data_IF_681631376520
#
_entry.id   IF_681631376520
#
_cell.length_a   1.000
_cell.length_b   1.000
_cell.length_c   1.000
_cell.angle_alpha   90.00
_cell.angle_beta   90.00
_cell.angle_gamma   90.00
#
_symmetry.space_group_name_H-M   'P 1'
#
loop_
_entity.id
_entity.type
_entity.pdbx_description
1 polymer ?
#
# COMPACT_ATOMS: atom_id res chain seq x y z
N UNK A 1 11.74 -1.91 -15.51
CA UNK A 1 10.45 -1.86 -15.21
C UNK A 1 10.12 -0.95 -14.18
N UNK A 2 9.33 -0.02 -14.20
CA UNK A 2 9.04 0.83 -13.07
C UNK A 2 7.88 0.31 -12.78
N UNK A 3 7.76 -0.42 -11.47
CA UNK A 3 6.47 -0.71 -11.34
C UNK A 3 5.43 0.67 -9.73
N UNK A 4 4.58 0.60 -10.85
CA UNK A 4 3.81 2.61 -9.66
C UNK A 4 3.47 1.29 -8.68
N UNK A 5 3.61 1.86 -7.57
CA UNK A 5 3.14 1.60 -6.02
C UNK A 5 1.33 1.85 -5.84
N UNK A 6 1.04 0.80 -6.33
CA UNK A 6 -0.29 0.86 -5.97
C UNK A 6 -0.64 1.04 -4.62
N UNK A 7 -0.91 2.19 -3.82
CA UNK A 7 -1.74 2.51 -2.60
C UNK A 7 -2.89 1.98 -2.65
N UNK A 8 -3.38 0.65 -2.03
CA UNK A 8 -4.70 0.47 -1.65
C UNK A 8 -4.64 0.86 0.19
N UNK A 9 -5.98 1.19 0.01
CA UNK A 9 -6.55 1.36 1.03
C UNK A 9 -7.13 0.16 1.85
N UNK A 10 -6.83 0.05 3.09
CA UNK A 10 -7.45 -1.31 3.74
C UNK A 10 -9.03 -1.28 3.82
N UNK A 11 -9.85 -2.16 4.27
CA UNK A 11 -11.21 -1.96 4.22
C UNK A 11 -11.69 -0.61 5.93
N UNK A 12 -10.46 -1.28 6.08
CA UNK A 12 -11.02 -0.30 7.92
C UNK A 12 -10.47 1.17 7.36
N UNK A 13 -9.46 1.68 6.60
CA UNK A 13 -9.52 2.52 6.43
C UNK A 13 -10.56 3.30 5.47
N UNK A 14 -11.73 2.53 5.55
CA UNK A 14 -13.14 2.91 4.49
C UNK A 14 -14.22 3.43 5.58
N UNK A 15 -13.70 2.20 6.11
CA UNK A 15 -14.89 2.61 7.58
C UNK A 15 -14.14 3.73 8.85
N UNK A 16 -13.21 3.94 8.74
CA UNK A 16 -12.26 5.09 9.48
C UNK A 16 -13.40 6.98 8.38
N UNK A 17 -12.86 6.39 7.00
CA UNK A 17 -13.28 7.66 6.02
C UNK A 17 -14.84 8.25 6.41
N UNK A 18 -15.72 6.94 6.37
CA UNK A 18 -16.55 6.98 6.34
C UNK A 18 -17.74 7.61 7.56
N UNK A 19 -16.64 8.01 8.81
CA UNK A 19 -17.02 8.37 10.21
C UNK A 19 -16.70 9.57 10.07
N UNK A 20 -15.52 10.19 9.65
CA UNK A 20 -15.06 11.01 9.23
C UNK A 20 -16.46 11.92 8.39
N UNK A 21 -16.24 11.58 7.28
CA UNK A 21 -17.22 12.31 6.73
C UNK A 21 -18.82 12.37 7.37
N UNK A 22 -19.02 11.40 7.62
CA UNK A 22 -20.19 11.48 8.78
C UNK A 22 -20.27 13.06 10.23
N UNK A 23 -18.74 12.92 10.57
CA UNK A 23 -18.60 13.54 11.72
C UNK A 23 -18.54 14.46 11.11
N UNK A 24 -17.79 15.11 9.35
CA UNK A 24 -18.16 16.58 8.88
C UNK A 24 -19.20 17.09 8.91
N UNK A 25 -19.84 15.67 7.87
CA UNK A 25 -21.82 16.75 7.80
C UNK A 25 -22.24 16.70 8.65
N UNK A 26 -22.57 16.03 9.88
CA UNK A 26 -22.86 16.75 11.34
C UNK A 26 -22.41 17.89 11.32
N UNK A 27 -21.30 18.21 11.55
CA UNK A 27 -20.10 19.52 11.82
C UNK A 27 -21.01 20.89 11.24
N UNK A 28 -20.87 20.74 9.86
CA UNK A 28 -21.91 21.72 8.84
C UNK A 28 -22.58 22.45 9.40
N UNK A 29 -23.98 21.91 10.22
CA UNK A 29 -25.46 21.76 10.55
C UNK A 29 -24.95 22.54 11.94
N UNK A 30 -23.83 22.41 12.60
CA UNK A 30 -23.98 23.15 13.94
C UNK A 30 -22.61 24.07 14.39
N UNK A 31 -22.99 25.43 13.65
CA UNK A 31 -21.63 26.23 13.84
C UNK A 31 -20.94 26.31 14.86
N UNK A 32 -20.79 25.95 16.06
CA UNK A 32 -20.20 25.65 17.27
C UNK A 32 -19.91 24.67 17.96
N UNK A 33 -20.07 23.60 16.91
CA UNK A 33 -19.73 22.28 17.69
C UNK A 33 -18.07 21.89 17.83
N UNK A 34 -18.20 21.24 18.76
CA UNK A 34 -16.47 20.18 19.15
C UNK A 34 -16.78 19.19 18.11
N UNK A 35 -17.17 18.15 17.62
CA UNK A 35 -16.97 17.67 16.60
C UNK A 35 -16.37 18.05 15.59
N UNK A 36 -16.45 19.44 15.02
CA UNK A 36 -15.53 19.97 14.28
C UNK A 36 -14.15 19.42 14.71
N UNK A 37 -13.89 19.78 15.71
CA UNK A 37 -12.49 19.83 16.64
C UNK A 37 -12.00 18.25 16.81
N UNK A 38 -13.02 17.25 17.15
CA UNK A 38 -13.32 15.90 16.87
C UNK A 38 -12.62 15.61 15.17
N UNK A 39 -13.60 15.60 14.12
CA UNK A 39 -13.67 15.77 12.95
C UNK A 39 -11.81 15.60 12.18
N UNK A 40 -11.66 17.21 13.16
CA UNK A 40 -10.08 17.69 12.63
C UNK A 40 -8.89 16.75 13.09
N UNK A 41 -9.43 16.22 14.12
CA UNK A 41 -8.21 15.48 15.33
C UNK A 41 -8.08 13.48 15.14
N UNK A 42 -9.67 13.34 13.94
CA UNK A 42 -9.44 12.43 13.35
C UNK A 42 -8.24 12.18 11.70
N UNK A 43 -9.25 13.24 10.78
CA UNK A 43 -8.32 13.44 9.94
C UNK A 43 -7.08 13.77 10.21
N UNK A 44 -6.72 14.21 11.13
CA UNK A 44 -5.02 14.80 10.95
C UNK A 44 -4.13 13.25 10.96
N UNK A 45 -4.22 12.69 12.57
CA UNK A 45 -3.66 11.36 11.85
C UNK A 45 -3.53 10.32 10.70
N UNK A 46 -4.78 10.40 10.18
CA UNK A 46 -5.21 9.70 8.81
C UNK A 46 -4.66 10.33 7.88
N UNK A 47 -4.64 11.92 7.43
CA UNK A 47 -3.44 12.32 6.52
C UNK A 47 -2.46 12.27 6.57
N UNK A 48 -1.34 12.23 7.90
CA UNK A 48 -0.34 12.17 8.39
C UNK A 48 0.38 10.64 8.21
N UNK A 49 -0.51 9.06 8.25
CA UNK A 49 -0.43 8.27 7.74
C UNK A 49 -0.29 7.77 6.55
N UNK A 50 -1.29 8.18 6.13
CA UNK A 50 -1.32 8.43 4.55
C UNK A 50 -0.13 9.11 3.26
N UNK A 51 0.30 10.13 4.00
CA UNK A 51 1.58 10.67 3.57
C UNK A 51 2.69 9.94 3.56
N UNK A 52 2.86 9.81 5.63
CA UNK A 52 4.01 8.90 5.97
C UNK A 52 4.34 7.95 4.65
N UNK A 53 3.56 6.78 4.92
CA UNK A 53 3.00 5.51 3.81
C UNK A 53 3.70 5.25 2.11
N UNK A 54 2.87 6.64 2.12
CA UNK A 54 3.17 7.29 0.53
C UNK A 54 4.73 7.97 0.26
N UNK A 55 5.09 8.55 1.36
CA UNK A 55 6.74 8.69 1.52
C UNK A 55 7.28 7.71 1.41
N UNK A 56 7.15 6.57 2.57
CA UNK A 56 8.34 5.23 2.65
C UNK A 56 8.23 4.23 1.52
N UNK A 57 6.87 4.10 0.64
CA UNK A 57 6.62 3.59 -0.64
C UNK A 57 7.39 3.86 -2.20
N UNK A 58 7.87 5.92 -1.64
CA UNK A 58 8.57 5.63 -2.87
C UNK A 58 9.86 5.83 -2.32
N UNK A 59 10.50 5.72 -1.43
CA UNK A 59 11.41 5.60 -1.40
C UNK A 59 12.18 3.70 -1.12
N UNK A 60 11.30 3.39 -0.87
CA UNK A 60 11.51 1.62 -1.31
C UNK A 60 11.42 1.18 -2.93
N UNK A 61 12.88 0.86 -3.03
CA UNK A 61 13.12 -0.18 -4.52
C UNK A 61 13.13 -1.20 -4.04
N UNK A 62 12.17 -2.08 -4.80
CA UNK A 62 12.15 -2.91 -4.92
C UNK A 62 13.20 -3.98 -5.98
N UNK A 63 14.24 -4.46 -6.07
CA UNK A 63 14.88 -5.48 -7.70
C UNK A 63 14.89 -6.95 -7.48
N UNK A 64 13.91 -7.32 -8.39
CA UNK A 64 14.01 -8.78 -8.31
C UNK A 64 14.85 -9.27 -9.37
N UNK A 65 16.00 -9.95 -9.14
CA UNK A 65 16.80 -10.20 -10.04
C UNK A 65 16.57 -12.15 -9.91
N UNK A 66 16.42 -12.84 -11.37
CA UNK A 66 16.30 -13.98 -11.97
C UNK A 66 16.96 -13.91 -13.09
N UNK A 67 17.90 -15.76 -13.13
CA UNK A 67 18.68 -15.76 -14.31
C UNK A 67 17.81 -15.65 -15.57
N UNK A 68 18.93 -15.17 -16.68
CA UNK A 68 18.31 -15.51 -17.63
C UNK A 68 18.09 -16.15 -18.74
N UNK A 69 18.60 -17.33 -18.32
CA UNK A 69 17.49 -19.37 -18.87
C UNK A 69 17.63 -19.53 -17.15
N UNK A 70 16.98 -20.73 -17.55
CA UNK A 70 16.96 -22.20 -16.99
C UNK A 70 16.22 -23.13 -17.02
N UNK A 71 16.92 -24.45 -16.98
CA UNK A 71 16.37 -25.47 -17.91
C UNK A 71 15.18 -26.19 -16.81
N UNK A 72 14.33 -27.26 -17.29
CA UNK A 72 13.35 -28.03 -17.06
C UNK A 72 14.19 -28.93 -15.27
N UNK A 73 13.46 -28.76 -14.18
CA UNK A 73 14.22 -29.80 -13.66
C UNK A 73 15.38 -29.18 -12.72
N UNK A 74 15.74 -27.96 -13.13
CA UNK A 74 16.61 -27.49 -12.38
C UNK A 74 16.43 -26.27 -11.23
N UNK A 75 17.01 -26.15 -10.01
CA UNK A 75 16.56 -25.33 -9.01
C UNK A 75 16.98 -23.85 -9.49
N UNK A 76 16.10 -22.90 -9.58
CA UNK A 76 16.30 -21.54 -10.22
C UNK A 76 16.55 -20.85 -8.82
N UNK A 77 17.72 -19.63 -8.71
CA UNK A 77 17.74 -19.09 -7.83
C UNK A 77 16.97 -18.02 -7.95
N UNK A 78 16.05 -17.18 -7.36
CA UNK A 78 15.29 -15.97 -7.57
C UNK A 78 15.92 -15.15 -6.56
N UNK A 79 16.41 -13.66 -6.60
CA UNK A 79 17.19 -13.04 -5.76
C UNK A 79 16.05 -11.82 -5.24
N UNK A 80 15.47 -11.48 -4.60
CA UNK A 80 14.90 -10.23 -4.12
C UNK A 80 15.49 -9.18 -3.48
N UNK A 81 15.97 -8.17 -3.79
CA UNK A 81 16.67 -7.12 -3.02
C UNK A 81 15.91 -5.91 -2.29
N UNK A 82 15.60 -5.46 -1.48
CA UNK A 82 14.82 -4.65 -0.98
C UNK A 82 15.65 -3.57 -0.45
N UNK A 83 15.91 -2.37 -0.82
CA UNK A 83 16.62 -1.60 -0.78
C UNK A 83 15.92 0.00 -0.50
N UNK A 84 15.96 0.26 1.28
CA UNK A 84 15.27 1.47 1.67
C UNK A 84 16.35 2.55 1.58
N UNK A 85 15.91 3.81 1.05
CA UNK A 85 17.13 4.61 0.25
C UNK A 85 16.62 5.55 1.16
N UNK A 86 15.52 5.88 2.21
CA UNK A 86 15.55 6.88 3.27
C UNK A 86 16.26 6.83 4.53
N UNK A 87 17.26 7.88 4.85
CA UNK A 87 17.77 7.83 5.53
C UNK A 87 17.59 8.20 7.04
N UNK A 88 16.34 8.84 6.82
CA UNK A 88 15.60 9.02 8.26
C UNK A 88 14.48 7.77 8.46
N UNK A 89 13.43 7.09 7.41
CA UNK A 89 12.30 6.96 7.52
C UNK A 89 12.52 5.09 7.61
N UNK A 90 12.34 4.53 8.77
CA UNK A 90 12.87 3.45 8.73
C UNK A 90 11.57 2.61 8.41
N UNK A 91 11.45 1.65 7.49
CA UNK A 91 10.53 0.96 7.17
C UNK A 91 10.16 -0.05 7.65
N UNK A 92 9.67 -0.51 9.27
CA UNK A 92 9.56 -1.53 10.53
C UNK A 92 8.89 -2.61 9.82
N UNK A 93 7.99 -2.48 8.54
CA UNK A 93 6.61 -4.21 8.57
C UNK A 93 6.52 -3.64 7.18
N UNK A 94 7.81 -4.07 6.06
CA UNK A 94 7.55 -4.12 4.91
C UNK A 94 7.56 -5.74 4.91
N UNK A 95 6.12 -6.40 4.10
CA UNK A 95 6.42 -7.43 3.71
C UNK A 95 6.57 -7.24 1.84
N UNK A 96 7.30 -8.74 1.64
CA UNK A 96 7.69 -8.55 0.20
C UNK A 96 6.76 -10.29 -0.30
N UNK A 97 5.75 -10.18 -1.08
CA UNK A 97 5.09 -11.57 -1.82
C UNK A 97 5.47 -11.37 -3.33
N UNK A 98 6.26 -12.71 -3.07
CA UNK A 98 6.67 -12.92 -5.08
C UNK A 98 4.82 -14.04 -5.44
N UNK A 99 4.90 -13.77 -6.52
CA UNK A 99 3.28 -14.83 -6.87
C UNK A 99 4.43 -15.06 -8.42
N UNK A 100 4.54 -16.45 -8.54
CA UNK A 100 4.56 -17.38 -9.43
C UNK A 100 3.42 -17.96 -10.37
N UNK A 101 3.14 -17.06 -11.10
CA UNK A 101 2.35 -17.58 -12.28
C UNK A 101 2.92 -18.45 -13.63
N UNK A 102 1.91 -19.14 -13.83
CA UNK A 102 2.72 -19.90 -15.20
C UNK A 102 2.46 -19.15 -16.65
N UNK A 103 3.25 -19.21 -17.20
CA UNK A 103 3.11 -18.43 -18.88
C UNK A 103 2.13 -18.96 -19.56
N UNK A 104 1.42 -18.60 -20.11
CA UNK A 104 0.12 -19.56 -20.29
C UNK A 104 -1.17 -20.18 -19.93
N UNK A 105 -1.72 -19.66 -18.69
CA UNK A 105 -2.84 -20.20 -18.74
C UNK A 105 -3.93 -19.47 -19.29
N UNK A 106 -4.91 -19.07 -21.05
CA UNK A 106 -5.55 -18.93 -21.10
C UNK A 106 -6.99 -19.44 -19.92
N UNK A 107 -7.17 -18.09 -20.36
CA UNK A 107 -8.95 -18.32 -18.69
C UNK A 107 -9.46 -19.62 -19.54
N UNK A 108 -10.07 -20.67 -19.26
CA UNK A 108 -10.49 -21.93 -19.88
C UNK A 108 -11.65 -21.54 -18.47
N UNK A 109 -12.55 -20.64 -19.58
CA UNK A 109 -14.27 -20.54 -19.19
C UNK A 109 -15.01 -21.78 -19.26
N UNK A 110 -14.65 -22.76 -18.16
CA UNK A 110 -16.06 -23.77 -18.06
C UNK A 110 -17.24 -23.64 -17.65
N UNK A 111 -18.48 -22.87 -18.65
CA UNK A 111 -19.37 -23.26 -18.55
C UNK A 111 -19.79 -24.37 -18.02
#
# INVERSE_FOLDING_TARGET
MSHRPHILVTREGWYYLFVVLFIIGGSVLREVNLLVVLAGLMIGPFLFNWRLVSRSMRRLAVRRTYPARCEAGQAIRVRVDVANHAKHDTVWMASAIDSIRRAGTRKRHLV
#
